data_IF_600967998446
#
_entry.id   IF_600967998446
#
_cell.length_a   1.000
_cell.length_b   1.000
_cell.length_c   1.000
_cell.angle_alpha   90.00
_cell.angle_beta   90.00
_cell.angle_gamma   90.00
#
_symmetry.space_group_name_H-M   'P 1'
#
loop_
_entity.id
_entity.type
_entity.pdbx_description
1 polymer ?
#
# COMPACT_ATOMS: atom_id res chain seq x y z
N UNK A 1 6.61 50.65 34.64
CA UNK A 1 7.57 49.97 33.89
C UNK A 1 8.34 48.72 34.69
N UNK A 2 8.25 47.62 35.00
CA UNK A 2 8.69 46.20 35.55
C UNK A 2 7.13 45.57 34.99
N UNK A 3 6.39 45.85 35.66
CA UNK A 3 4.95 45.32 34.78
C UNK A 3 4.75 45.56 33.44
N UNK A 4 5.23 46.11 33.05
CA UNK A 4 4.52 46.16 31.51
C UNK A 4 5.78 45.63 31.17
N UNK A 5 7.22 45.15 31.48
CA UNK A 5 7.90 44.33 30.68
C UNK A 5 7.57 42.79 30.75
N UNK A 6 7.28 42.46 31.90
CA UNK A 6 6.50 41.25 32.67
C UNK A 6 5.16 40.82 31.22
N UNK A 7 4.25 42.10 31.30
CA UNK A 7 3.25 41.84 30.30
C UNK A 7 3.53 41.36 28.72
N UNK A 8 4.69 41.78 28.31
CA UNK A 8 5.30 42.01 27.51
C UNK A 8 5.89 40.51 26.95
N UNK A 9 6.53 40.09 27.93
CA UNK A 9 6.84 38.80 27.66
C UNK A 9 5.71 37.66 27.81
N UNK A 10 4.61 37.87 28.73
CA UNK A 10 3.64 37.24 28.40
C UNK A 10 2.68 37.15 27.09
N UNK A 11 2.88 37.93 26.65
CA UNK A 11 2.18 38.44 25.33
C UNK A 11 3.18 37.40 23.84
N UNK A 12 4.43 38.49 24.42
CA UNK A 12 5.37 37.40 23.26
C UNK A 12 5.38 35.67 23.49
N UNK A 13 5.19 35.27 24.80
CA UNK A 13 5.28 33.84 25.28
C UNK A 13 4.08 32.87 24.55
N UNK A 14 2.26 33.99 24.57
CA UNK A 14 1.92 33.33 24.16
C UNK A 14 1.39 33.49 22.38
N UNK A 15 1.96 34.55 22.23
CA UNK A 15 2.05 34.44 20.60
C UNK A 15 3.21 33.45 19.92
N UNK A 16 3.85 32.84 20.48
CA UNK A 16 4.96 31.92 19.84
C UNK A 16 4.22 30.77 20.53
N UNK A 17 3.32 30.21 21.15
CA UNK A 17 2.75 29.13 21.36
C UNK A 17 1.11 29.16 19.97
N UNK A 18 1.02 30.09 19.57
CA UNK A 18 -0.02 30.43 18.54
C UNK A 18 0.78 29.55 16.87
N UNK A 19 1.60 29.89 17.10
CA UNK A 19 3.05 29.37 15.65
C UNK A 19 2.81 27.89 15.21
N UNK A 20 2.90 27.04 16.26
CA UNK A 20 3.27 25.65 16.66
C UNK A 20 1.35 24.94 16.25
N UNK A 21 0.72 25.51 15.65
CA UNK A 21 -0.74 25.28 15.71
C UNK A 21 -1.67 24.96 14.18
N UNK A 22 -0.22 24.25 13.21
CA UNK A 22 -0.37 23.62 11.79
C UNK A 22 1.13 22.29 11.41
N UNK A 23 0.68 21.29 12.68
CA UNK A 23 1.36 20.49 12.27
C UNK A 23 0.50 19.34 11.88
N UNK A 24 -0.15 19.16 11.27
CA UNK A 24 -1.66 17.93 10.59
C UNK A 24 -0.81 17.85 9.60
N UNK A 25 0.39 16.54 8.99
CA UNK A 25 0.87 16.22 7.87
C UNK A 25 -0.48 15.52 7.34
N UNK A 26 -2.06 16.24 6.86
CA UNK A 26 -3.14 14.86 6.83
C UNK A 26 -2.38 14.77 5.27
N UNK A 27 -2.24 14.00 4.68
CA UNK A 27 -1.75 13.26 3.57
C UNK A 27 -3.17 14.04 2.52
N UNK A 28 -3.27 14.85 1.92
CA UNK A 28 -4.47 15.43 1.02
C UNK A 28 -5.07 14.43 -0.31
N UNK A 29 -5.74 14.11 -0.03
CA UNK A 29 -6.68 12.67 -1.05
C UNK A 29 -7.10 14.47 -2.35
N UNK A 30 -6.27 13.63 -3.30
CA UNK A 30 -6.83 14.85 -4.60
C UNK A 30 -8.43 14.21 -5.12
N UNK A 31 -9.02 15.27 -5.33
CA UNK A 31 -10.32 14.61 -5.98
C UNK A 31 -10.49 14.07 -7.22
N UNK A 32 -9.58 14.94 -8.21
CA UNK A 32 -9.03 14.72 -9.77
C UNK A 32 -8.10 14.12 -9.59
N UNK A 33 -7.72 13.62 -10.99
CA UNK A 33 -6.14 13.08 -11.37
C UNK A 33 -6.00 13.24 -12.56
N UNK A 34 -4.88 13.87 -13.41
CA UNK A 34 -4.86 14.04 -14.88
C UNK A 34 -4.74 12.88 -15.71
N UNK A 35 -5.13 11.84 -15.05
CA UNK A 35 -5.05 10.07 -15.92
C UNK A 35 -6.23 10.01 -16.29
N UNK A 36 -6.74 9.32 -17.03
CA UNK A 36 -7.76 8.82 -17.56
C UNK A 36 -7.76 7.42 -17.13
N UNK A 37 -8.47 6.83 -16.11
CA UNK A 37 -8.30 5.30 -15.34
C UNK A 37 -9.34 4.95 -15.73
N UNK A 38 -9.23 3.37 -16.32
CA UNK A 38 -10.32 2.62 -16.83
C UNK A 38 -10.94 1.49 -16.06
N UNK A 39 -11.23 0.35 -16.17
CA UNK A 39 -11.41 -0.27 -15.31
C UNK A 39 -10.12 -0.68 -14.04
N UNK A 40 -10.85 -0.33 -12.97
CA UNK A 40 -10.14 -0.78 -11.75
C UNK A 40 -10.97 -2.16 -11.15
N UNK A 41 -9.78 -3.38 -11.10
CA UNK A 41 -9.95 -4.19 -10.20
C UNK A 41 -9.49 -5.30 -9.54
N UNK A 42 -9.70 -6.15 -8.71
CA UNK A 42 -9.02 -6.75 -7.99
C UNK A 42 -9.24 -8.64 -7.34
N UNK A 43 -8.17 -9.25 -7.74
CA UNK A 43 -8.19 -10.69 -8.20
C UNK A 43 -7.46 -11.32 -6.90
N UNK A 44 -7.92 -12.35 -6.47
CA UNK A 44 -7.53 -13.24 -5.49
C UNK A 44 -6.89 -14.47 -5.98
N UNK A 45 -5.83 -14.91 -5.52
CA UNK A 45 -4.99 -15.91 -6.14
C UNK A 45 -4.85 -16.78 -5.14
N UNK A 46 -3.98 -18.16 -5.95
CA UNK A 46 -3.67 -19.40 -5.06
C UNK A 46 -2.71 -20.17 -5.96
N UNK A 47 -1.78 -20.30 -5.06
CA UNK A 47 -0.47 -21.28 -5.88
C UNK A 47 -1.34 -22.59 -5.64
N UNK A 48 -0.81 -23.27 -6.91
CA UNK A 48 -1.40 -24.84 -7.14
C UNK A 48 -0.86 -26.14 -6.38
N UNK A 49 0.34 -24.99 -5.72
CA UNK A 49 1.39 -25.94 -5.64
C UNK A 49 1.56 -25.56 -3.79
N UNK A 50 1.67 -26.54 -2.47
CA UNK A 50 1.77 -26.46 -1.54
C UNK A 50 3.20 -25.59 -0.71
N UNK A 51 2.80 -24.32 -0.72
CA UNK A 51 3.96 -23.47 -0.50
C UNK A 51 4.48 -22.18 -1.26
N UNK A 52 3.54 -22.31 -2.61
CA UNK A 52 3.73 -21.23 -3.33
C UNK A 52 2.82 -20.15 -3.01
N UNK A 53 2.21 -20.07 -1.98
CA UNK A 53 1.61 -18.98 -1.51
C UNK A 53 0.68 -18.54 -2.54
N UNK A 54 -0.24 -16.86 -1.73
CA UNK A 54 -1.77 -16.76 -2.04
C UNK A 54 -1.86 -15.38 -2.16
N UNK A 55 -2.53 -14.25 -2.53
CA UNK A 55 -2.62 -13.14 -2.52
C UNK A 55 -3.28 -12.77 -2.93
N UNK A 56 -3.46 -11.10 -3.01
CA UNK A 56 -4.56 -10.40 -4.12
C UNK A 56 -3.76 -9.54 -4.98
N UNK A 57 -4.00 -9.61 -6.35
CA UNK A 57 -3.65 -8.78 -7.05
C UNK A 57 -4.82 -6.91 -7.65
N UNK A 58 -4.35 -6.29 -7.50
CA UNK A 58 -4.73 -4.74 -7.99
C UNK A 58 -4.41 -4.70 -8.97
N UNK A 59 -5.82 -4.52 -9.83
CA UNK A 59 -5.15 -4.41 -11.48
C UNK A 59 -5.66 -2.66 -11.86
N UNK A 60 -5.24 -1.76 -12.50
CA UNK A 60 -5.13 -0.61 -12.56
C UNK A 60 -5.07 -0.60 -14.37
N UNK A 61 -6.32 -0.18 -14.96
CA UNK A 61 -6.10 -0.04 -16.54
C UNK A 61 -5.86 1.44 -16.47
N UNK A 62 -4.78 2.17 -17.57
CA UNK A 62 -5.08 3.96 -17.93
C UNK A 62 -5.04 3.78 -19.23
N UNK A 63 -6.02 4.46 -19.29
CA UNK A 63 -6.52 4.96 -21.05
C UNK A 63 -5.45 5.78 -21.51
N UNK A 64 -5.20 6.99 -20.83
CA UNK A 64 -4.85 7.81 -21.60
C UNK A 64 -3.48 8.68 -20.58
N UNK A 65 -2.83 9.01 -20.56
CA UNK A 65 -1.32 9.53 -19.59
C UNK A 65 -0.89 10.57 -19.95
N UNK A 66 -1.88 12.18 -20.46
CA UNK A 66 -1.70 13.07 -20.61
C UNK A 66 -0.35 13.81 -20.41
N UNK A 67 -0.35 13.45 -19.15
CA UNK A 67 1.19 14.55 -18.39
C UNK A 67 2.46 13.19 -17.86
N UNK A 68 2.33 12.51 -18.81
CA UNK A 68 3.70 11.34 -17.75
C UNK A 68 4.00 11.18 -16.79
N UNK A 69 2.49 10.83 -15.80
CA UNK A 69 2.76 10.50 -14.56
C UNK A 69 3.13 9.39 -13.97
N UNK A 70 4.18 9.20 -13.21
CA UNK A 70 4.43 7.96 -12.75
C UNK A 70 3.57 7.43 -11.41
N UNK A 71 3.12 6.37 -11.82
CA UNK A 71 2.16 6.10 -10.47
C UNK A 71 3.63 4.87 -9.68
N UNK A 72 3.70 5.16 -8.34
CA UNK A 72 4.39 4.65 -7.34
C UNK A 72 3.35 3.56 -6.64
N UNK A 73 3.42 3.78 -5.82
CA UNK A 73 2.46 2.74 -4.79
C UNK A 73 0.78 2.28 -4.84
N UNK A 74 0.41 1.53 -4.20
CA UNK A 74 -1.05 1.26 -4.39
C UNK A 74 -1.27 0.89 -3.14
N UNK A 75 -2.21 1.61 -2.02
CA UNK A 75 -2.65 1.20 -0.69
C UNK A 75 -3.92 0.28 -0.89
N UNK A 76 -3.85 -0.84 -0.31
CA UNK A 76 -5.28 -1.70 -0.40
C UNK A 76 -5.74 -2.26 0.99
N UNK A 77 -6.64 -2.10 1.42
CA UNK A 77 -7.19 -3.10 2.77
C UNK A 77 -6.34 -3.08 3.58
N UNK A 78 -5.46 -1.47 4.14
CA UNK A 78 -4.42 -1.46 4.81
C UNK A 78 -3.45 -1.79 4.94
N UNK A 79 -2.99 -1.89 3.87
CA UNK A 79 -1.45 -2.93 2.99
C UNK A 79 -1.14 -1.17 2.40
N UNK A 80 0.20 -1.86 1.82
CA UNK A 80 0.87 -1.08 0.65
C UNK A 80 1.77 -2.16 -0.65
N UNK A 81 1.54 -1.65 -1.51
CA UNK A 81 2.81 -2.40 -2.35
C UNK A 81 2.86 -1.61 -3.67
N UNK A 82 4.41 -1.48 -4.09
CA UNK A 82 4.76 -1.12 -5.57
C UNK A 82 3.82 -1.28 -6.51
N UNK A 83 3.25 -0.23 -7.26
CA UNK A 83 2.67 -0.44 -8.65
C UNK A 83 4.07 -0.99 -10.11
N UNK A 84 3.92 -2.18 -10.27
CA UNK A 84 4.31 -3.08 -11.57
C UNK A 84 3.45 -2.49 -12.75
N UNK A 85 4.31 -2.18 -13.34
CA UNK A 85 4.06 -1.83 -15.26
C UNK A 85 3.61 -3.82 -15.71
N UNK A 86 2.51 -4.36 -16.03
CA UNK A 86 2.94 -5.35 -16.52
C UNK A 86 2.95 -5.26 -17.99
N UNK A 87 1.94 -4.17 -18.76
CA UNK A 87 1.93 -3.78 -20.01
C UNK A 87 1.34 -2.29 -19.93
N UNK A 88 1.54 -1.68 -21.16
CA UNK A 88 2.18 -0.12 -21.01
C UNK A 88 0.75 0.66 -20.70
N UNK A 89 -0.27 0.21 -20.70
CA UNK A 89 -1.28 0.62 -19.82
C UNK A 89 -1.68 -0.35 -18.60
N UNK A 90 -1.32 -1.68 -18.21
CA UNK A 90 -1.49 -1.80 -17.22
C UNK A 90 -0.74 -2.03 -15.87
N UNK A 91 -1.03 -1.57 -14.82
CA UNK A 91 -1.03 -1.56 -14.17
C UNK A 91 -1.16 -2.26 -12.55
N UNK A 92 -0.11 -3.41 -11.86
CA UNK A 92 -0.59 -4.66 -10.83
C UNK A 92 0.23 -3.73 -9.56
N UNK A 93 -0.64 -3.97 -8.70
CA UNK A 93 -0.46 -4.29 -7.18
C UNK A 93 -0.45 -5.69 -6.63
N UNK A 94 0.64 -5.99 -6.68
CA UNK A 94 0.56 -7.76 -5.72
C UNK A 94 0.71 -7.15 -4.12
N UNK A 95 -0.25 -8.32 -3.65
CA UNK A 95 -0.64 -8.11 -2.03
C UNK A 95 -0.33 -9.37 -1.43
N UNK A 96 0.85 -9.96 -1.09
CA UNK A 96 1.04 -11.14 -0.54
C UNK A 96 0.22 -11.40 0.66
N UNK A 97 0.09 -12.84 0.76
CA UNK A 97 -0.85 -12.91 2.60
C UNK A 97 -0.17 -14.53 2.81
N UNK A 98 -0.16 -14.46 3.85
CA UNK A 98 0.68 -15.80 4.43
C UNK A 98 -0.05 -17.09 4.34
N UNK A 99 -1.04 -16.93 3.91
CA UNK A 99 -2.28 -18.40 3.22
C UNK A 99 -1.14 -18.91 2.20
N UNK A 100 -1.17 -20.41 2.54
CA UNK A 100 0.06 -21.66 1.13
C UNK A 100 1.24 -20.91 1.09
N UNK A 101 1.89 -19.88 1.75
CA UNK A 101 3.32 -19.49 2.02
C UNK A 101 4.15 -21.29 2.12
N UNK A 102 5.49 -20.94 2.07
CA UNK A 102 5.78 -21.99 2.52
C UNK A 102 6.90 -21.57 3.82
N UNK A 103 6.26 -22.41 4.70
CA UNK A 103 6.90 -22.40 6.41
C UNK A 103 8.08 -22.86 6.11
N UNK A 104 9.23 -22.26 5.94
CA UNK A 104 10.87 -22.70 6.43
C UNK A 104 10.80 -22.60 8.11
N UNK A 105 9.71 -23.30 8.57
CA UNK A 105 10.17 -24.29 10.11
C UNK A 105 11.30 -25.06 10.36
N UNK A 106 11.81 -25.12 10.91
CA UNK A 106 12.39 -26.18 11.55
C UNK A 106 11.73 -26.71 12.61
N UNK A 107 11.44 -27.97 11.96
CA UNK A 107 10.64 -28.64 13.22
C UNK A 107 12.06 -29.84 13.25
N UNK A 108 12.60 -29.98 14.68
CA UNK A 108 13.93 -31.16 15.47
C UNK A 108 13.24 -31.43 16.38
N UNK A 109 13.78 -32.62 16.87
CA UNK A 109 13.92 -33.08 18.11
C UNK A 109 14.37 -32.31 19.30
N UNK A 110 15.43 -31.65 19.01
CA UNK A 110 16.40 -30.64 19.60
C UNK A 110 15.89 -29.20 19.50
N UNK A 111 15.55 -28.37 20.87
CA UNK A 111 14.44 -26.89 21.07
C UNK A 111 15.69 -26.25 20.37
N UNK A 112 16.76 -26.19 20.73
CA UNK A 112 18.05 -25.43 20.06
C UNK A 112 17.72 -25.20 18.73
N UNK A 113 17.57 -25.79 17.87
CA UNK A 113 17.87 -25.78 16.79
C UNK A 113 16.57 -25.40 15.85
N UNK A 114 15.44 -25.14 16.79
CA UNK A 114 14.22 -24.18 16.89
C UNK A 114 14.34 -22.96 16.72
N UNK A 115 15.26 -22.04 18.01
CA UNK A 115 15.25 -20.86 18.07
C UNK A 115 15.97 -20.50 16.73
N UNK A 116 15.92 -20.71 15.64
CA UNK A 116 16.27 -19.62 14.25
C UNK A 116 15.42 -19.62 13.36
N UNK A 117 14.06 -19.91 13.54
CA UNK A 117 12.99 -20.13 13.21
C UNK A 117 12.28 -18.56 13.06
N UNK A 118 12.28 -18.33 11.55
CA UNK A 118 12.03 -16.85 11.25
C UNK A 118 10.68 -16.45 11.53
N UNK A 119 9.75 -15.65 12.36
CA UNK A 119 8.51 -15.60 12.07
C UNK A 119 8.26 -14.39 11.20
N UNK A 120 7.45 -15.19 10.60
CA UNK A 120 6.72 -14.11 9.22
C UNK A 120 6.12 -12.38 9.83
N UNK A 121 7.17 -11.49 9.72
CA UNK A 121 6.97 -9.94 9.90
C UNK A 121 5.29 -9.67 9.28
N UNK A 122 4.04 -8.70 9.87
CA UNK A 122 3.18 -8.39 9.46
C UNK A 122 4.07 -7.28 8.35
N UNK A 123 3.05 -7.47 7.08
CA UNK A 123 3.37 -6.40 6.07
C UNK A 123 3.25 -4.84 6.82
N UNK A 124 3.82 -3.33 6.28
CA UNK A 124 3.44 -2.32 6.26
C UNK A 124 2.11 -1.77 6.22
N UNK A 125 1.94 -1.55 7.25
CA UNK A 125 0.26 -1.00 7.61
C UNK A 125 -0.10 0.18 6.91
N UNK A 126 -0.54 0.73 6.02
CA UNK A 126 -1.45 1.52 5.82
C UNK A 126 -1.99 3.02 6.25
N UNK A 127 -1.11 4.29 6.30
CA UNK A 127 -1.47 5.31 7.23
C UNK A 127 -3.37 5.22 6.47
N UNK A 128 -3.56 4.85 5.39
CA UNK A 128 -5.10 5.17 5.07
C UNK A 128 -6.40 4.15 6.22
N UNK A 129 -7.52 4.94 6.54
CA UNK A 129 -8.31 4.20 6.62
C UNK A 129 -9.31 3.79 5.55
N UNK A 130 -8.90 2.93 4.67
CA UNK A 130 -9.82 2.41 3.11
C UNK A 130 -10.18 1.25 3.28
N UNK A 131 -11.76 1.50 3.08
CA UNK A 131 -12.90 -0.12 2.68
C UNK A 131 -12.73 -0.99 1.71
N UNK A 132 -12.94 -2.25 1.95
CA UNK A 132 -12.40 -3.64 1.42
C UNK A 132 -12.44 -3.25 -0.16
N UNK A 133 -13.45 -1.98 -0.48
CA UNK A 133 -13.73 -2.03 -2.22
C UNK A 133 -12.98 -0.81 -2.44
N UNK A 134 -12.35 -0.05 -1.55
CA UNK A 134 -11.82 1.27 -2.66
C UNK A 134 -10.29 1.01 -2.34
N UNK A 135 -10.00 1.76 -3.01
CA UNK A 135 -7.92 1.98 -3.04
C UNK A 135 -7.86 3.06 -2.94
N UNK A 136 -6.56 3.54 -2.88
CA UNK A 136 -5.72 5.12 -2.70
C UNK A 136 -4.48 4.36 -4.04
N UNK A 137 -3.79 5.24 -4.58
CA UNK A 137 -2.78 5.29 -5.60
C UNK A 137 -2.38 6.38 -5.46
N UNK A 138 -1.01 6.49 -4.66
CA UNK A 138 0.34 7.37 -4.92
C UNK A 138 0.85 7.55 -6.01
N UNK A 139 0.70 8.50 -6.62
CA UNK A 139 1.46 8.98 -7.89
C UNK A 139 2.43 10.30 -7.60
N UNK A 140 3.44 10.29 -8.70
CA UNK A 140 4.24 11.25 -8.72
C UNK A 140 4.41 12.52 -9.89
N UNK A 141 3.85 13.63 -9.27
CA UNK A 141 3.56 14.96 -10.55
C UNK A 141 5.32 15.60 -9.84
N UNK A 142 6.11 15.02 -10.90
CA UNK A 142 7.63 16.31 -11.16
C UNK A 142 7.86 15.92 -9.38
N UNK A 143 8.13 16.65 -8.80
CA UNK A 143 8.77 16.68 -7.21
C UNK A 143 7.93 16.08 -6.27
N UNK A 144 6.32 16.61 -6.25
CA UNK A 144 5.54 16.28 -5.28
C UNK A 144 4.82 14.66 -5.14
N UNK A 145 4.34 14.36 -4.48
CA UNK A 145 3.96 12.81 -4.25
C UNK A 145 2.55 12.91 -4.08
N UNK A 146 1.39 12.57 -4.78
CA UNK A 146 0.17 12.93 -4.37
C UNK A 146 -0.78 11.46 -4.57
N UNK A 147 -2.33 11.73 -3.89
CA UNK A 147 -2.12 10.37 -3.23
C UNK A 147 -4.00 10.52 -4.24
N UNK A 148 -4.25 9.81 -4.65
CA UNK A 148 -5.63 9.43 -5.45
C UNK A 148 -6.56 8.47 -5.04
N UNK A 149 -7.83 8.52 -4.75
CA UNK A 149 -8.72 7.78 -4.41
C UNK A 149 -9.87 7.16 -5.12
N UNK A 150 -9.64 5.51 -5.29
CA UNK A 150 -10.80 4.99 -6.51
C UNK A 150 -11.92 4.06 -5.65
N UNK A 151 -12.79 4.60 -5.59
CA UNK A 151 -13.82 3.85 -4.80
C UNK A 151 -14.84 2.91 -5.64
N UNK A 152 -15.12 2.12 -5.53
CA UNK A 152 -15.93 0.98 -6.19
C UNK A 152 -15.14 0.09 -6.84
N UNK A 153 -14.45 -0.57 -6.78
CA UNK A 153 -13.73 -1.59 -7.36
C UNK A 153 -14.19 -2.91 -7.50
N UNK A 154 -14.06 -3.59 -8.80
CA UNK A 154 -14.60 -4.87 -9.23
C UNK A 154 -14.12 -5.95 -8.56
N UNK A 155 -14.93 -7.12 -8.00
CA UNK A 155 -13.84 -8.17 -7.89
C UNK A 155 -14.23 -8.85 -9.03
N UNK A 156 -12.65 -9.76 -9.19
CA UNK A 156 -12.88 -11.02 -10.06
C UNK A 156 -12.56 -12.36 -9.50
N UNK A 157 -12.91 -12.92 -10.23
CA UNK A 157 -13.13 -15.06 -9.47
C UNK A 157 -12.05 -14.72 -8.81
N UNK A 158 -11.68 -15.77 -7.84
CA UNK A 158 -10.42 -15.88 -7.53
C UNK A 158 -9.79 -17.25 -8.58
N UNK A 159 -7.91 -16.51 -8.88
CA UNK A 159 -7.48 -17.20 -9.20
C UNK A 159 -6.48 -18.62 -8.65
N UNK A 160 -7.22 -19.70 -9.18
CA UNK A 160 -5.72 -21.03 -9.12
C UNK A 160 -5.22 -21.46 -9.87
N UNK A 161 -4.08 -21.25 -9.74
CA UNK A 161 -2.66 -21.55 -10.45
C UNK A 161 -2.56 -23.25 -10.76
N UNK A 162 -2.47 -23.92 -11.74
CA UNK A 162 -2.38 -24.85 -11.72
C UNK A 162 -0.94 -25.50 -10.92
N UNK A 163 -0.62 -26.82 -10.65
CA UNK A 163 0.72 -27.25 -10.26
C UNK A 163 1.65 -27.52 -11.85
N UNK A 164 2.75 -26.95 -11.42
CA UNK A 164 3.66 -27.68 -12.23
C UNK A 164 3.24 -29.29 -12.85
N UNK A 165 3.32 -29.70 -14.20
CA UNK A 165 2.96 -31.00 -14.73
C UNK A 165 4.29 -31.68 -14.76
N UNK A 166 3.87 -32.86 -13.61
CA UNK A 166 5.68 -33.54 -13.23
C UNK A 166 5.85 -33.92 -14.65
N UNK A 167 7.22 -33.59 -14.37
CA UNK A 167 7.66 -33.91 -15.46
C UNK A 167 8.36 -35.57 -15.54
N UNK A 168 8.08 -36.35 -16.60
CA UNK A 168 7.97 -38.15 -16.81
C UNK A 168 9.34 -37.75 -16.97
N UNK A 169 10.16 -38.63 -16.38
CA UNK A 169 11.19 -39.06 -16.07
C UNK A 169 11.15 -40.63 -16.75
#
# INVERSE_FOLDING_TARGET
MKVIKRIYYFISLVFMVLLVSKCSSAQELQANIPLEIGEVYYQHWIAGVKGGGSGVNVFINIISNKKNIELDSVYFQGKVAKLEMDNNSLFIGRFKTNANQKNDLIMSSNPKEEYGNKVQLPSEKSPFKITNNQCVISYKEGSKIKYFKIDNMAKKQLQAYPSAPRNKE
#
